data_IF_995597721859
#
_entry.id   IF_995597721859
#
_cell.length_a   1.000
_cell.length_b   1.000
_cell.length_c   1.000
_cell.angle_alpha   90.00
_cell.angle_beta   90.00
_cell.angle_gamma   90.00
#
_symmetry.space_group_name_H-M   'P 1'
#
loop_
_entity.id
_entity.type
_entity.pdbx_description
1 polymer ?
#
# COMPACT_ATOMS: atom_id res chain seq x y z
N UNK A 1 -16.93 -8.49 6.82
CA UNK A 1 -17.69 -7.52 5.34
C UNK A 1 -16.48 -6.51 5.04
N UNK A 2 -16.50 -6.58 4.07
CA UNK A 2 -15.10 -5.59 3.54
C UNK A 2 -15.39 -4.07 4.20
N UNK A 3 -14.27 -3.67 4.03
CA UNK A 3 -14.02 -1.97 4.37
C UNK A 3 -14.45 -1.28 3.25
N UNK A 4 -15.45 -0.49 3.67
CA UNK A 4 -16.35 0.58 2.83
C UNK A 4 -15.98 1.80 3.13
N UNK A 5 -15.80 2.82 1.71
CA UNK A 5 -15.99 4.12 1.98
C UNK A 5 -16.49 4.54 2.84
N UNK A 6 -17.55 4.39 3.74
CA UNK A 6 -18.27 4.87 4.38
C UNK A 6 -18.10 4.85 5.85
N UNK A 7 -16.83 3.19 5.91
CA UNK A 7 -16.39 3.57 7.06
C UNK A 7 -15.06 4.69 7.44
N UNK A 8 -14.61 5.18 6.54
CA UNK A 8 -13.85 6.13 6.36
C UNK A 8 -14.06 7.90 6.60
N UNK A 9 -15.73 7.69 6.00
CA UNK A 9 -15.96 9.09 5.66
C UNK A 9 -15.28 10.13 4.87
N UNK A 10 -15.68 11.47 4.70
CA UNK A 10 -15.27 12.26 3.60
C UNK A 10 -16.01 12.30 2.45
N UNK A 11 -15.44 12.66 1.11
CA UNK A 11 -15.74 12.57 0.26
C UNK A 11 -15.33 11.10 -0.52
N UNK A 12 -16.57 10.20 -1.23
CA UNK A 12 -16.40 8.74 -1.45
C UNK A 12 -15.60 8.75 -2.76
N UNK A 13 -15.67 9.66 -3.76
CA UNK A 13 -14.86 9.19 -4.32
C UNK A 13 -12.83 9.38 -4.39
N UNK A 14 -12.79 10.06 -3.54
CA UNK A 14 -11.70 9.89 -2.54
C UNK A 14 -11.43 8.39 -2.20
N UNK A 15 -12.65 8.67 -0.84
CA UNK A 15 -12.25 7.70 -0.43
C UNK A 15 -12.35 5.95 -1.31
N UNK A 16 -12.96 6.16 -2.00
CA UNK A 16 -12.71 4.87 -3.38
C UNK A 16 -11.42 5.07 -3.52
N UNK A 17 -10.82 5.73 -4.13
CA UNK A 17 -9.89 5.99 -4.72
C UNK A 17 -8.02 5.31 -3.32
N UNK A 18 -8.88 5.99 -2.22
CA UNK A 18 -7.78 5.52 -1.41
C UNK A 18 -8.17 3.99 -1.18
N UNK A 19 -9.13 3.70 -0.73
CA UNK A 19 -9.61 2.26 -0.70
C UNK A 19 -8.51 1.34 -1.87
N UNK A 20 -8.42 1.11 -3.12
CA UNK A 20 -8.29 0.88 -4.22
C UNK A 20 -6.50 0.99 -3.87
N UNK A 21 -5.79 1.76 -3.51
CA UNK A 21 -4.32 1.70 -3.42
C UNK A 21 -4.22 1.29 -1.58
N UNK A 22 -5.13 1.29 -1.50
CA UNK A 22 -5.20 0.42 -0.01
C UNK A 22 -4.62 -1.12 -0.48
N UNK A 23 -6.08 -1.55 -0.74
CA UNK A 23 -6.06 -3.14 -1.64
C UNK A 23 -4.74 -3.40 -2.18
N UNK A 24 -3.99 -2.70 -2.85
CA UNK A 24 -2.55 -2.88 -3.59
C UNK A 24 -1.57 -3.01 -2.80
N UNK A 25 -1.58 -2.30 -2.04
CA UNK A 25 -0.79 -2.30 -0.48
C UNK A 25 -0.93 -3.43 0.47
N UNK A 26 -2.19 -3.92 0.83
CA UNK A 26 -2.35 -4.56 1.34
C UNK A 26 -3.79 -5.26 1.02
N UNK A 27 -3.65 -6.34 0.62
CA UNK A 27 -5.04 -6.94 0.31
C UNK A 27 -5.99 -7.88 1.17
N UNK A 28 -5.31 -8.00 2.19
CA UNK A 28 -5.82 -8.46 3.20
C UNK A 28 -7.03 -7.97 3.90
N UNK A 29 -6.95 -6.63 3.60
CA UNK A 29 -7.75 -5.46 4.83
C UNK A 29 -9.34 -5.43 4.47
N UNK A 30 -9.60 -6.81 3.57
CA UNK A 30 -10.79 -7.19 3.30
C UNK A 30 -11.36 -8.32 3.86
N UNK A 31 -10.34 -9.06 3.93
CA UNK A 31 -10.44 -10.30 5.25
C UNK A 31 -10.63 -10.01 6.80
N UNK A 32 -10.21 -8.90 7.17
CA UNK A 32 -10.80 -9.01 8.57
C UNK A 32 -11.69 -9.68 9.03
N UNK A 33 -12.41 -9.65 10.40
CA UNK A 33 -13.58 -9.59 11.15
C UNK A 33 -14.39 -8.63 11.13
N UNK A 34 -15.52 -8.24 11.23
CA UNK A 34 -16.10 -7.15 11.26
C UNK A 34 -15.69 -6.20 13.42
N UNK A 35 -15.65 -7.61 13.84
CA UNK A 35 -15.50 -6.61 15.08
C UNK A 35 -13.77 -6.75 15.48
N UNK A 36 -12.99 -7.21 14.46
CA UNK A 36 -11.96 -7.21 14.73
C UNK A 36 -11.51 -6.19 15.42
N UNK A 37 -9.87 -6.31 16.15
CA UNK A 37 -9.22 -4.80 16.40
C UNK A 37 -8.32 -4.12 14.94
N UNK A 38 -7.64 -5.48 14.38
CA UNK A 38 -7.31 -5.28 13.01
C UNK A 38 -8.16 -4.41 11.68
N UNK A 39 -9.29 -4.72 12.23
CA UNK A 39 -9.97 -4.00 10.87
C UNK A 39 -9.77 -2.17 11.63
N UNK A 40 -10.39 -2.46 12.63
CA UNK A 40 -10.49 -0.93 13.44
C UNK A 40 -9.26 -0.04 13.09
N UNK A 41 -8.07 -0.91 13.62
CA UNK A 41 -6.53 -0.32 13.08
C UNK A 41 -6.20 0.17 11.88
N UNK A 42 -6.69 -0.87 10.74
CA UNK A 42 -6.42 -0.38 9.72
C UNK A 42 -7.20 0.73 9.04
N UNK A 43 -9.02 1.00 9.96
CA UNK A 43 -9.96 2.48 9.37
C UNK A 43 -9.11 3.51 10.21
N UNK A 44 -8.07 3.02 11.48
CA UNK A 44 -7.41 4.18 11.61
C UNK A 44 -6.13 4.64 11.33
N UNK A 45 -5.61 3.47 10.10
CA UNK A 45 -4.83 4.04 9.47
C UNK A 45 -5.30 5.14 8.43
N UNK A 46 -6.32 4.49 7.43
CA UNK A 46 -6.97 4.56 6.50
C UNK A 46 -7.39 6.53 6.43
N UNK A 47 -7.67 6.58 7.85
CA UNK A 47 -8.47 8.16 8.27
C UNK A 47 -7.48 8.87 8.38
N UNK A 48 -6.17 8.38 8.87
CA UNK A 48 -4.75 9.55 8.72
C UNK A 48 -4.55 9.84 7.42
N UNK A 49 -4.36 8.65 6.20
CA UNK A 49 -4.38 9.36 5.39
C UNK A 49 -5.01 10.20 4.19
N UNK A 50 -6.45 9.97 4.74
CA UNK A 50 -7.73 10.75 4.03
C UNK A 50 -7.29 11.97 4.88
N UNK A 51 -7.08 12.45 6.17
CA UNK A 51 -6.79 13.98 6.67
C UNK A 51 -5.46 14.43 6.10
N UNK A 52 -4.41 13.78 5.38
CA UNK A 52 -3.12 14.24 5.16
C UNK A 52 -3.49 14.81 3.62
N UNK A 53 -4.80 14.35 3.05
CA UNK A 53 -5.23 14.98 2.15
C UNK A 53 -5.99 16.23 1.92
N UNK A 54 -5.45 17.13 1.08
CA UNK A 54 -6.12 18.62 1.10
C UNK A 54 -7.18 18.42 0.71
N UNK A 55 -8.03 19.03 1.38
CA UNK A 55 -9.65 19.22 1.79
C UNK A 55 -10.24 19.57 -0.09
N UNK A 56 -11.15 18.64 -0.75
CA UNK A 56 -11.85 18.97 -2.00
C UNK A 56 -12.25 20.09 -1.95
N UNK A 57 -11.56 20.97 -2.43
CA UNK A 57 -12.02 22.40 -3.21
C UNK A 57 -10.62 23.55 -2.33
N UNK A 58 -10.03 23.30 -1.42
CA UNK A 58 -8.32 24.11 -0.17
C UNK A 58 -8.05 24.64 -1.92
N UNK A 59 -7.40 23.72 -2.89
CA UNK A 59 -7.00 24.22 -3.99
C UNK A 59 -7.72 25.63 -5.13
N UNK A 60 -8.88 25.44 -4.84
CA UNK A 60 -9.81 26.22 -5.80
C UNK A 60 -9.25 27.69 -5.80
N UNK A 61 -8.31 28.49 -4.81
CA UNK A 61 -8.42 29.84 -4.39
C UNK A 61 -6.58 29.63 -4.73
N UNK A 62 -5.55 28.67 -4.45
CA UNK A 62 -4.44 28.79 -4.97
C UNK A 62 -3.98 28.52 -6.23
N UNK A 63 -5.06 28.15 -6.91
CA UNK A 63 -5.36 27.65 -8.38
C UNK A 63 -5.96 28.67 -9.45
N UNK A 64 -4.95 29.61 -9.70
CA UNK A 64 -5.21 30.86 -10.68
C UNK A 64 -4.20 29.65 -11.57
N UNK A 65 -3.59 29.06 -10.81
CA UNK A 65 -2.79 27.95 -11.96
C UNK A 65 -3.92 27.31 -12.94
N UNK A 66 -3.91 27.58 -13.91
CA UNK A 66 -4.74 27.02 -15.51
C UNK A 66 -4.52 25.73 -15.07
N UNK A 67 -5.33 24.82 -15.02
CA UNK A 67 -6.08 23.44 -15.26
C UNK A 67 -6.47 23.04 -13.52
N UNK A 68 -8.09 22.96 -13.61
CA UNK A 68 -8.61 22.35 -12.80
C UNK A 68 -8.20 20.79 -12.50
N UNK A 69 -7.34 20.71 -11.50
CA UNK A 69 -7.19 19.41 -11.15
C UNK A 69 -7.76 18.61 -10.02
N UNK A 70 -8.88 17.76 -10.42
CA UNK A 70 -8.77 16.61 -9.54
C UNK A 70 -8.17 16.05 -8.90
N UNK A 71 -7.98 15.86 -7.73
CA UNK A 71 -7.02 14.91 -6.93
C UNK A 71 -6.33 13.64 -7.67
N UNK A 72 -5.39 14.08 -8.29
CA UNK A 72 -4.34 12.92 -9.09
C UNK A 72 -4.22 11.33 -8.42
N UNK A 73 -4.40 10.83 -9.20
CA UNK A 73 -3.64 9.32 -8.19
C UNK A 73 -1.80 9.63 -7.75
N UNK A 74 -1.44 10.39 -7.99
CA UNK A 74 0.23 10.74 -7.80
C UNK A 74 -0.42 11.48 -6.14
N UNK A 75 -1.34 12.63 -5.76
CA UNK A 75 -1.49 12.83 -4.66
C UNK A 75 -1.21 11.67 -3.63
N UNK A 76 -2.67 11.29 -4.23
CA UNK A 76 -2.91 10.00 -3.07
C UNK A 76 -1.43 9.24 -2.73
N UNK A 77 -1.29 8.64 -3.64
CA UNK A 77 0.38 7.93 -3.55
C UNK A 77 1.34 8.92 -2.68
N UNK A 78 0.79 10.01 -2.47
CA UNK A 78 1.86 10.99 -1.94
C UNK A 78 1.58 10.51 -0.18
N UNK A 79 0.23 10.70 -0.17
CA UNK A 79 -0.44 10.80 1.40
C UNK A 79 0.04 9.52 1.68
N UNK A 80 -0.30 8.49 1.41
CA UNK A 80 0.37 7.04 1.40
C UNK A 80 1.93 7.70 2.01
N UNK A 81 2.41 7.60 3.35
CA UNK A 81 3.97 7.63 3.92
C UNK A 81 4.32 6.15 3.61
N UNK A 82 5.99 6.45 3.54
CA UNK A 82 5.99 5.29 4.22
C UNK A 82 5.81 3.93 5.67
N UNK A 83 5.20 5.22 6.57
CA UNK A 83 4.85 4.58 8.01
C UNK A 83 3.38 4.27 7.55
N UNK A 84 2.57 4.83 6.85
CA UNK A 84 1.24 4.39 6.59
C UNK A 84 1.11 2.68 5.69
N UNK A 85 2.21 2.96 4.89
CA UNK A 85 2.55 1.79 3.84
C UNK A 85 2.86 0.64 4.81
N UNK A 86 3.58 0.40 5.92
CA UNK A 86 4.47 -0.33 6.69
C UNK A 86 3.48 -0.72 7.71
N UNK A 87 2.89 0.10 8.38
CA UNK A 87 1.64 -0.19 9.37
C UNK A 87 0.50 -0.80 8.42
N UNK A 88 0.01 -0.74 7.38
CA UNK A 88 -1.31 -1.71 6.58
C UNK A 88 -0.30 -2.96 6.16
N UNK A 89 0.61 -3.04 5.62
CA UNK A 89 1.59 -4.00 5.78
C UNK A 89 1.34 -5.12 6.81
N UNK A 90 2.34 -4.78 7.99
CA UNK A 90 2.50 -4.93 8.73
C UNK A 90 0.64 -5.87 9.85
N UNK A 91 -0.38 -5.20 9.24
CA UNK A 91 -1.74 -5.58 9.45
C UNK A 91 -1.60 -7.32 8.59
N UNK A 92 -1.43 -7.17 7.88
CA UNK A 92 -1.18 -8.13 7.14
C UNK A 92 -0.49 -9.56 6.73
N UNK A 93 0.99 -9.26 7.77
CA UNK A 93 1.96 -10.11 8.27
C UNK A 93 1.72 -10.54 9.32
N UNK A 94 0.43 -10.44 10.15
CA UNK A 94 -0.22 -10.05 11.83
C UNK A 94 -1.37 -11.26 10.98
N UNK A 95 -2.31 -11.04 10.41
CA UNK A 95 -3.30 -11.74 9.67
C UNK A 95 -3.20 -13.55 9.49
N UNK A 96 -1.91 -13.89 9.10
CA UNK A 96 -1.60 -14.81 9.04
C UNK A 96 -1.81 -15.30 7.40
N UNK A 97 -2.60 -14.65 6.56
CA UNK A 97 -2.91 -15.05 4.94
C UNK A 97 -1.30 -14.76 4.33
N UNK A 98 -0.19 -15.47 5.30
CA UNK A 98 0.69 -15.57 3.91
C UNK A 98 0.63 -16.80 3.69
N UNK A 99 0.21 -16.99 2.35
CA UNK A 99 -0.10 -18.36 1.77
C UNK A 99 1.15 -19.35 2.23
N UNK A 100 1.09 -20.88 2.70
CA UNK A 100 1.95 -21.77 2.94
C UNK A 100 2.21 -21.87 1.32
N UNK A 101 3.37 -21.50 0.86
CA UNK A 101 4.18 -21.26 -0.49
C UNK A 101 4.32 -20.07 -1.40
N UNK A 102 5.04 -18.93 -0.20
CA UNK A 102 5.66 -17.65 -0.51
C UNK A 102 7.53 -18.67 -1.62
N UNK A 103 7.47 -18.05 -3.20
CA UNK A 103 8.34 -18.74 -3.77
C UNK A 103 9.35 -19.00 -2.42
N UNK A 104 10.03 -19.78 -2.42
CA UNK A 104 11.35 -20.32 -2.27
C UNK A 104 12.07 -20.46 -3.59
N UNK A 105 12.49 -18.90 -4.28
CA UNK A 105 13.40 -18.75 -5.59
C UNK A 105 14.88 -19.71 -4.25
N UNK A 106 14.81 -20.82 -4.69
CA UNK A 106 16.16 -21.55 -4.62
C UNK A 106 16.96 -20.85 -6.08
N UNK A 107 18.37 -19.75 -5.46
CA UNK A 107 19.05 -19.97 -6.57
C UNK A 107 19.50 -21.45 -6.59
N UNK A 108 19.93 -21.21 -8.06
CA UNK A 108 20.51 -22.89 -8.50
C UNK A 108 22.15 -22.85 -8.00
N UNK A 109 22.32 -24.24 -7.02
CA UNK A 109 24.28 -23.79 -6.49
C UNK A 109 24.94 -24.90 -7.86
N UNK A 110 24.28 -24.88 -9.07
CA UNK A 110 24.85 -25.34 -9.59
C UNK A 110 25.83 -24.29 -10.66
N UNK A 111 26.50 -23.61 -10.61
CA UNK A 111 27.05 -22.14 -12.00
C UNK A 111 27.28 -22.69 -12.60
N UNK A 112 26.60 -23.00 -13.88
CA UNK A 112 27.12 -23.23 -15.24
C UNK A 112 28.40 -22.67 -15.64
N UNK A 113 29.14 -21.41 -15.30
CA UNK A 113 30.15 -20.86 -15.46
C UNK A 113 30.93 -21.04 -15.30
N UNK A 114 31.90 -22.23 -13.93
CA UNK A 114 32.96 -22.38 -13.06
C UNK A 114 34.13 -22.73 -14.18
N UNK A 115 33.58 -22.04 -15.60
CA UNK A 115 35.37 -22.52 -16.43
C UNK A 115 34.83 -21.21 -17.61
N UNK A 116 34.10 -19.89 -17.48
CA UNK A 116 34.81 -19.14 -18.25
C UNK A 116 36.52 -18.37 -18.05
N UNK A 117 36.15 -18.30 -16.82
CA UNK A 117 38.08 -17.71 -16.44
C UNK A 117 38.69 -18.52 -16.36
N UNK A 118 40.02 -18.76 -16.49
CA UNK A 118 41.09 -19.40 -15.33
C UNK A 118 41.51 -18.64 -14.64
N UNK A 119 41.14 -19.04 -13.34
CA UNK A 119 41.45 -18.64 -12.28
C UNK A 119 43.01 -19.57 -12.39
N UNK A 120 44.06 -18.83 -12.26
CA UNK A 120 45.25 -19.26 -12.07
C UNK A 120 45.24 -19.71 -10.67
N UNK A 121 45.84 -20.56 -10.09
CA UNK A 121 46.23 -21.05 -8.81
C UNK A 121 47.61 -20.38 -8.99
N UNK A 122 47.87 -19.79 -7.74
CA UNK A 122 49.16 -18.98 -7.65
C UNK A 122 50.04 -20.10 -6.53
N UNK A 123 50.68 -20.86 -7.16
CA UNK A 123 51.64 -22.22 -6.26
C UNK A 123 52.57 -20.88 -5.60
#
# INVERSE_FOLDING_TARGET
MPITPNDLGGDEDTARRVLVLARDIAPCIDSFSDDSEQKKDAIAVLKGVLGELPATGSRRTLAMSRNGSSITLAQIKSAFDDDARSSLRSLCSASGDVAPGAPLGSFPTDRPFARVWPERDYA
#
